data_IF_266955308974
#
_entry.id   IF_266955308974
#
_cell.length_a   1.000
_cell.length_b   1.000
_cell.length_c   1.000
_cell.angle_alpha   90.00
_cell.angle_beta   90.00
_cell.angle_gamma   90.00
#
_symmetry.space_group_name_H-M   'P 1'
#
loop_
_entity.id
_entity.type
_entity.pdbx_description
1 polymer ?
#
# COMPACT_ATOMS: atom_id res chain seq x y z
N UNK A 1 0.73 -14.46 -7.33
CA UNK A 1 -0.35 -13.41 -7.12
C UNK A 1 0.19 -12.25 -8.12
N UNK A 2 0.25 -11.52 -9.34
CA UNK A 2 0.16 -10.11 -9.51
C UNK A 2 -0.27 -8.79 -8.38
N UNK A 3 0.81 -8.17 -7.92
CA UNK A 3 -0.46 -6.73 -7.23
C UNK A 3 -0.20 -5.85 -8.01
N UNK A 4 -1.26 -5.38 -8.21
CA UNK A 4 -0.92 -3.96 -9.05
C UNK A 4 -1.21 -2.47 -8.02
N UNK A 5 -0.67 -1.98 -7.78
CA UNK A 5 -0.95 -0.79 -7.80
C UNK A 5 -2.45 -0.01 -8.20
N UNK A 6 -3.27 0.57 -7.49
CA UNK A 6 -4.42 1.67 -7.92
C UNK A 6 -4.42 2.89 -7.55
N UNK A 7 -3.55 2.83 -6.40
CA UNK A 7 -3.62 4.41 -5.64
C UNK A 7 -3.00 4.37 -4.22
N UNK A 8 -2.51 5.44 -4.59
CA UNK A 8 -1.86 6.19 -3.48
C UNK A 8 -1.77 7.15 -2.83
N UNK A 9 -2.61 7.30 -1.95
CA UNK A 9 -2.73 9.34 -0.83
C UNK A 9 -2.15 9.09 0.02
N UNK A 10 -2.01 10.27 0.64
CA UNK A 10 -2.09 10.15 2.35
C UNK A 10 -3.29 10.20 3.09
N UNK A 11 -2.48 9.75 4.35
CA UNK A 11 -3.85 9.87 5.00
C UNK A 11 -4.41 10.93 5.73
N UNK A 12 -5.67 11.26 5.34
CA UNK A 12 -6.46 12.47 6.16
C UNK A 12 -6.21 12.74 7.72
N UNK A 13 -5.26 11.77 8.68
CA UNK A 13 -5.52 12.26 9.93
C UNK A 13 -4.16 12.30 10.57
N UNK A 14 -2.93 11.63 9.63
CA UNK A 14 -1.63 11.67 9.65
C UNK A 14 -1.01 11.95 8.20
N UNK A 15 0.05 12.46 8.19
CA UNK A 15 0.45 13.39 7.48
C UNK A 15 1.77 12.70 6.76
N UNK A 16 2.09 11.69 7.97
CA UNK A 16 3.38 10.48 7.96
C UNK A 16 2.66 8.93 7.44
N UNK A 17 1.84 9.13 7.36
CA UNK A 17 1.08 7.92 6.88
C UNK A 17 0.70 7.83 5.52
N UNK A 18 0.83 6.85 4.65
CA UNK A 18 0.34 6.43 3.22
C UNK A 18 -0.34 5.55 3.44
N UNK A 19 -1.88 5.57 2.22
CA UNK A 19 -2.58 4.75 2.38
C UNK A 19 -2.58 4.06 1.02
N UNK A 20 -2.47 3.14 0.80
CA UNK A 20 -1.70 2.11 -0.37
C UNK A 20 -3.11 1.47 -0.86
N UNK A 21 -3.72 1.34 -2.08
CA UNK A 21 -4.96 0.27 -2.23
C UNK A 21 -3.82 -0.53 -3.69
N UNK A 22 -4.00 -1.87 -2.87
CA UNK A 22 -3.66 -2.87 -4.19
C UNK A 22 -4.58 -3.54 -4.93
N UNK A 23 -4.48 -4.13 -5.96
CA UNK A 23 -5.15 -5.05 -7.06
C UNK A 23 -4.50 -6.21 -6.74
N UNK A 24 -5.33 -6.93 -6.60
CA UNK A 24 -5.22 -8.73 -6.75
C UNK A 24 -5.18 -9.22 -7.98
N UNK A 25 -4.44 -9.27 -8.53
CA UNK A 25 -4.62 -9.99 -10.02
C UNK A 25 -4.24 -11.70 -10.21
N UNK A 26 -4.96 -12.28 -9.94
CA UNK A 26 -5.16 -13.41 -10.18
C UNK A 26 -4.34 -14.09 -11.81
N UNK A 27 -3.50 -15.16 -11.86
CA UNK A 27 -2.92 -14.99 -13.20
C UNK A 27 -4.18 -16.48 -13.55
N UNK A 28 -4.56 -16.60 -13.47
CA UNK A 28 -5.93 -17.80 -13.98
C UNK A 28 -7.07 -17.42 -14.54
N UNK A 29 -7.23 -17.95 -15.92
CA UNK A 29 -8.26 -17.18 -16.91
C UNK A 29 -9.58 -17.82 -16.13
N UNK A 30 -9.69 -18.92 -15.92
CA UNK A 30 -10.73 -19.97 -15.53
C UNK A 30 -11.53 -19.81 -14.31
N UNK A 31 -10.74 -19.60 -13.06
CA UNK A 31 -11.48 -19.27 -11.68
C UNK A 31 -12.14 -17.61 -12.05
N UNK A 32 -13.13 -17.71 -11.56
CA UNK A 32 -13.96 -15.83 -11.38
C UNK A 32 -12.97 -14.78 -11.19
N UNK A 33 -12.78 -14.12 -11.82
CA UNK A 33 -11.85 -12.96 -11.43
C UNK A 33 -12.45 -12.09 -10.40
N UNK A 34 -11.65 -12.91 -9.09
CA UNK A 34 -11.66 -12.18 -7.89
C UNK A 34 -10.67 -10.62 -7.74
N UNK A 35 -11.25 -9.88 -8.63
CA UNK A 35 -10.41 -8.51 -8.53
C UNK A 35 -10.33 -8.13 -6.96
N UNK A 36 -9.82 -8.57 -6.08
CA UNK A 36 -9.72 -8.20 -4.67
C UNK A 36 -8.98 -6.99 -4.56
N UNK A 37 -9.81 -5.82 -3.66
CA UNK A 37 -8.79 -4.67 -3.34
C UNK A 37 -8.45 -4.71 -2.18
N UNK A 38 -7.09 -4.64 -1.74
CA UNK A 38 -6.70 -4.26 -0.27
C UNK A 38 -6.64 -3.14 0.11
N UNK A 39 -6.84 -2.57 1.21
CA UNK A 39 -6.15 -1.23 1.44
C UNK A 39 -4.90 -1.42 2.59
N UNK A 40 -4.07 -0.86 2.38
CA UNK A 40 -3.12 -0.56 3.30
C UNK A 40 -2.49 0.41 4.12
N UNK A 41 -2.37 0.64 5.06
CA UNK A 41 -1.97 2.24 5.88
C UNK A 41 -0.88 1.78 6.65
N UNK A 42 0.21 3.13 6.46
CA UNK A 42 1.54 2.67 7.40
C UNK A 42 2.32 3.25 6.88
N UNK A 43 3.86 3.57 7.70
CA UNK A 43 4.78 4.26 6.88
C UNK A 43 6.16 3.35 7.46
N UNK A 44 7.14 3.32 6.67
CA UNK A 44 8.86 2.85 6.58
C UNK A 44 7.91 1.12 7.06
N UNK A 45 8.36 1.09 7.87
CA UNK A 45 8.19 -0.66 8.35
C UNK A 45 7.01 -1.05 9.11
N UNK A 46 6.17 -0.11 9.28
CA UNK A 46 4.82 -0.61 9.96
C UNK A 46 3.48 -0.41 9.19
N UNK A 47 3.37 -1.46 8.59
CA UNK A 47 1.63 -1.59 7.56
C UNK A 47 0.32 -2.40 7.88
N UNK A 48 -0.64 -1.80 8.14
CA UNK A 48 -1.91 -2.55 8.36
C UNK A 48 -2.75 -2.22 7.07
N UNK A 49 -3.54 -3.37 7.45
CA UNK A 49 -4.71 -3.89 6.58
C UNK A 49 -5.73 -2.80 7.06
N UNK A 50 -6.92 -2.16 6.46
CA UNK A 50 -7.68 -1.39 6.18
C UNK A 50 -9.03 -2.34 5.71
N UNK A 51 -10.15 -2.16 6.80
CA UNK A 51 -9.95 -1.75 8.16
C UNK A 51 -10.11 -2.22 9.26
N UNK A 52 -9.43 -3.71 9.00
CA UNK A 52 -9.09 -4.26 10.58
C UNK A 52 -7.82 -4.01 11.27
N UNK A 53 -7.26 -2.65 10.86
CA UNK A 53 -6.00 -2.85 11.22
C UNK A 53 -5.13 -3.97 11.51
N UNK A 54 -5.08 -5.21 10.80
CA UNK A 54 -4.14 -6.34 11.33
C UNK A 54 -3.01 -5.89 10.56
N UNK A 55 -2.00 -6.57 11.04
CA UNK A 55 -0.33 -6.54 10.46
C UNK A 55 -0.60 -7.02 8.65
N UNK A 56 -0.17 -6.02 8.00
CA UNK A 56 0.02 -6.66 6.33
C UNK A 56 1.01 -8.04 6.55
N UNK A 57 0.65 -8.67 5.34
CA UNK A 57 1.73 -9.95 5.53
C UNK A 57 3.09 -9.58 5.08
N UNK A 58 4.24 -9.67 5.68
CA UNK A 58 5.25 -9.74 5.63
C UNK A 58 6.24 -9.49 3.99
N UNK A 59 5.65 -10.17 2.78
CA UNK A 59 5.90 -10.03 1.46
C UNK A 59 5.25 -8.74 1.27
N UNK A 60 4.09 -8.32 1.23
CA UNK A 60 3.45 -7.04 1.18
C UNK A 60 3.95 -6.31 1.99
N UNK A 61 4.05 -5.90 3.38
CA UNK A 61 5.14 -5.05 3.91
C UNK A 61 6.14 -4.47 3.26
N UNK A 62 7.08 -5.34 2.48
CA UNK A 62 8.08 -5.44 1.93
C UNK A 62 7.84 -4.46 0.61
N UNK A 63 6.78 -4.98 -0.10
CA UNK A 63 6.89 -3.86 -1.53
C UNK A 63 6.07 -2.63 -1.15
N UNK A 64 5.15 -2.41 -0.16
CA UNK A 64 4.65 -1.81 0.91
C UNK A 64 6.21 -0.46 0.98
N UNK A 65 6.80 -0.72 1.91
CA UNK A 65 7.82 -0.14 2.03
C UNK A 65 8.78 0.62 0.83
N UNK A 66 9.37 -0.53 0.23
CA UNK A 66 9.80 -0.05 -1.06
C UNK A 66 8.97 1.08 -1.87
N UNK A 67 7.87 0.86 -1.97
CA UNK A 67 7.03 1.78 -2.68
C UNK A 67 7.38 3.32 -1.72
N UNK A 68 6.76 3.29 -0.50
CA UNK A 68 7.29 4.19 0.20
C UNK A 68 8.92 4.80 0.56
N UNK A 69 9.93 4.36 -0.56
CA UNK A 69 10.48 4.72 -0.64
C UNK A 69 11.27 5.02 -2.08
N UNK A 70 10.55 4.86 -3.20
CA UNK A 70 10.29 5.18 -4.25
C UNK A 70 10.86 6.54 -4.10
N UNK A 71 11.60 7.28 -5.25
CA UNK A 71 11.42 8.33 -5.43
C UNK A 71 10.58 9.38 -6.18
N UNK A 72 9.77 8.40 -6.67
CA UNK A 72 8.84 9.09 -7.57
C UNK A 72 7.60 9.26 -6.50
N UNK A 73 8.14 8.66 -5.57
CA UNK A 73 6.94 8.93 -4.46
C UNK A 73 7.62 9.87 -3.26
N UNK A 74 8.29 10.66 -3.83
CA UNK A 74 9.18 11.42 -2.80
C UNK A 74 8.64 12.82 -2.58
N UNK A 75 7.50 12.85 -3.50
CA UNK A 75 7.31 14.44 -3.36
C UNK A 75 5.83 14.22 -2.71
N UNK A 76 5.62 12.86 -2.04
CA UNK A 76 4.25 12.57 -1.37
C UNK A 76 5.26 12.13 0.31
N UNK A 77 6.15 12.50 0.18
CA UNK A 77 7.07 12.64 1.66
C UNK A 77 7.19 13.67 1.77
N UNK A 78 6.24 15.15 3.03
CA UNK A 78 6.74 15.84 3.64
C UNK A 78 8.01 15.90 4.18
N UNK A 79 8.72 16.74 3.44
CA UNK A 79 9.80 17.15 4.06
C UNK A 79 9.54 17.75 5.00
N UNK A 80 9.25 17.77 6.19
CA UNK A 80 9.46 18.64 7.35
C UNK A 80 10.83 19.89 6.98
N UNK A 81 10.23 21.06 6.84
CA UNK A 81 11.17 21.75 6.44
C UNK A 81 10.87 22.87 7.98
N UNK A 82 11.95 22.46 9.17
CA UNK A 82 12.51 23.06 9.90
C UNK A 82 13.39 23.53 9.60
#
# INVERSE_FOLDING_TARGET
MSQQIVKIEFDSKDDKCLQITLRQVQKYFWRKKTNELSTYKGYGRNWYTLPEYTPAPSKVGKLLREISQDPQFKHLRLTSRT
#
